data_IF_637578165776
#
_entry.id   IF_637578165776
#
_cell.length_a   1.000
_cell.length_b   1.000
_cell.length_c   1.000
_cell.angle_alpha   90.00
_cell.angle_beta   90.00
_cell.angle_gamma   90.00
#
_symmetry.space_group_name_H-M   'P 1'
#
loop_
_entity.id
_entity.type
_entity.pdbx_description
1 polymer ?
#
# COMPACT_ATOMS: atom_id res chain seq x y z
N UNK A 1 -28.97 -69.69 14.92
CA UNK A 1 -28.71 -69.92 16.98
C UNK A 1 -27.52 -69.43 16.79
N UNK A 2 -26.89 -68.64 17.38
CA UNK A 2 -26.94 -67.44 18.21
C UNK A 2 -26.28 -66.85 17.93
N UNK A 3 -26.34 -65.44 17.96
CA UNK A 3 -25.65 -64.09 17.97
C UNK A 3 -24.50 -64.06 19.20
N UNK A 4 -22.86 -63.54 19.11
CA UNK A 4 -22.47 -62.93 20.60
C UNK A 4 -21.56 -62.28 19.93
N UNK A 5 -21.80 -60.93 19.39
CA UNK A 5 -21.37 -59.38 19.88
C UNK A 5 -19.65 -59.39 20.27
N UNK A 6 -18.86 -58.45 18.87
CA UNK A 6 -17.91 -58.16 18.95
C UNK A 6 -18.69 -56.55 19.94
N UNK A 7 -18.28 -56.34 20.76
CA UNK A 7 -18.38 -54.92 21.49
C UNK A 7 -17.31 -54.47 21.25
N UNK A 8 -17.07 -53.76 20.36
CA UNK A 8 -15.87 -52.44 19.97
C UNK A 8 -15.54 -51.96 21.68
N UNK A 9 -14.49 -52.99 22.20
CA UNK A 9 -13.50 -52.29 23.67
C UNK A 9 -13.26 -50.89 23.73
N UNK A 10 -14.33 -49.43 23.83
CA UNK A 10 -14.38 -48.62 23.94
C UNK A 10 -13.60 -47.32 24.73
N UNK A 11 -12.16 -48.41 25.01
CA UNK A 11 -11.32 -47.86 26.28
C UNK A 11 -9.61 -47.80 25.77
N UNK A 12 -9.16 -47.51 24.30
CA UNK A 12 -8.08 -47.64 23.86
C UNK A 12 -7.55 -46.09 24.01
N UNK A 13 -7.04 -45.91 25.02
CA UNK A 13 -6.67 -44.39 25.61
C UNK A 13 -5.35 -43.86 24.90
N UNK A 14 -4.69 -45.05 23.88
CA UNK A 14 -3.66 -44.19 22.92
C UNK A 14 -4.35 -43.97 21.81
N UNK A 15 -5.60 -44.23 21.03
CA UNK A 15 -6.37 -43.34 20.00
C UNK A 15 -6.47 -41.98 20.00
N UNK A 16 -7.16 -41.51 20.76
CA UNK A 16 -7.63 -40.33 21.62
C UNK A 16 -5.81 -39.18 21.69
N UNK A 17 -4.77 -39.66 22.29
CA UNK A 17 -3.63 -39.03 21.98
C UNK A 17 -3.03 -38.89 21.06
N UNK A 18 -3.26 -40.10 20.14
CA UNK A 18 -2.68 -40.30 18.43
C UNK A 18 -3.24 -39.22 17.85
N UNK A 19 -4.51 -38.85 18.10
CA UNK A 19 -5.82 -38.18 17.60
C UNK A 19 -5.10 -36.61 17.89
N UNK A 20 -5.04 -36.39 18.93
CA UNK A 20 -4.29 -35.05 19.78
C UNK A 20 -3.61 -34.33 19.22
N UNK A 21 -2.13 -35.37 18.79
CA UNK A 21 -1.27 -35.21 18.78
C UNK A 21 -1.35 -34.67 16.89
N UNK A 22 -1.87 -35.66 16.19
CA UNK A 22 -2.36 -35.21 14.94
C UNK A 22 -3.15 -33.65 14.52
N UNK A 23 -3.86 -33.16 15.20
CA UNK A 23 -4.56 -32.44 15.38
C UNK A 23 -3.94 -31.11 15.40
N UNK A 24 -2.58 -31.07 16.36
CA UNK A 24 -1.64 -29.45 16.74
C UNK A 24 -0.39 -29.03 15.53
N UNK A 25 -0.46 -29.87 14.59
CA UNK A 25 0.35 -29.76 13.74
C UNK A 25 0.26 -28.95 12.29
N UNK A 26 -0.75 -28.05 12.64
CA UNK A 26 -1.50 -27.09 11.42
C UNK A 26 -1.37 -25.80 11.72
N UNK A 27 -0.31 -25.40 12.47
CA UNK A 27 -0.22 -23.74 12.81
C UNK A 27 -0.05 -23.44 10.93
N UNK A 28 -1.16 -22.18 10.48
CA UNK A 28 -1.05 -22.46 9.04
C UNK A 28 -0.42 -21.27 8.62
N UNK A 29 0.68 -21.70 7.91
CA UNK A 29 1.84 -20.82 7.14
C UNK A 29 0.89 -19.66 6.68
N UNK A 30 -0.50 -19.54 6.41
CA UNK A 30 -1.05 -18.96 5.41
C UNK A 30 -1.11 -17.28 6.70
N UNK A 31 -1.58 -17.29 7.78
CA UNK A 31 -1.36 -16.45 9.15
C UNK A 31 0.06 -15.07 8.76
N UNK A 32 1.32 -15.76 8.30
CA UNK A 32 2.57 -14.71 8.08
C UNK A 32 2.24 -13.96 6.57
N UNK A 33 1.32 -14.98 5.71
CA UNK A 33 0.88 -14.40 4.48
C UNK A 33 -0.13 -13.34 4.60
N UNK A 34 -1.12 -13.70 5.53
CA UNK A 34 -2.12 -12.31 5.13
C UNK A 34 -1.49 -11.38 6.25
N UNK A 35 -0.62 -11.35 7.30
CA UNK A 35 -0.15 -9.84 8.22
C UNK A 35 0.60 -9.46 7.06
N UNK A 36 1.24 -10.40 5.91
CA UNK A 36 2.29 -9.55 5.05
C UNK A 36 1.41 -8.72 4.22
N UNK A 37 0.45 -9.62 3.49
CA UNK A 37 -0.35 -8.83 2.62
C UNK A 37 -1.59 -7.48 3.50
N UNK A 38 -1.71 -7.82 4.28
CA UNK A 38 -2.39 -6.56 5.03
C UNK A 38 -1.63 -5.19 5.45
N UNK A 39 -0.18 -5.21 5.58
CA UNK A 39 0.64 -4.56 5.31
C UNK A 39 0.82 -3.52 4.36
N UNK A 40 0.89 -4.62 3.00
CA UNK A 40 1.61 -4.17 2.14
C UNK A 40 0.28 -3.11 1.28
N UNK A 41 -1.19 -3.74 1.87
CA UNK A 41 -2.42 -2.60 1.37
C UNK A 41 -2.19 -1.55 2.47
N UNK A 42 -1.89 -1.51 3.61
CA UNK A 42 -1.98 -0.90 4.18
C UNK A 42 -0.81 0.74 4.29
N UNK A 43 -0.01 0.26 3.70
CA UNK A 43 1.08 0.95 3.12
C UNK A 43 0.70 1.73 1.78
N UNK A 44 -0.17 1.02 0.52
CA UNK A 44 -0.81 1.33 -0.13
C UNK A 44 -1.62 2.73 -0.12
N UNK A 45 -2.65 2.46 1.06
CA UNK A 45 -3.06 3.13 1.28
C UNK A 45 -3.00 4.17 1.79
N UNK A 46 -2.00 4.20 2.86
CA UNK A 46 -1.49 5.39 3.32
C UNK A 46 -0.43 6.02 2.49
N UNK A 47 0.20 5.56 1.52
CA UNK A 47 0.64 6.28 0.32
C UNK A 47 -0.52 6.86 -0.27
N UNK A 48 -0.91 6.36 -1.25
CA UNK A 48 -2.55 7.46 -1.31
C UNK A 48 -2.58 8.32 -0.76
N UNK A 49 -3.24 8.40 0.36
CA UNK A 49 -3.75 8.67 1.36
C UNK A 49 -2.09 10.58 1.14
N UNK A 50 -1.35 10.04 1.27
CA UNK A 50 -0.20 10.55 1.77
C UNK A 50 -0.11 12.03 0.06
N UNK A 51 0.19 11.24 -0.64
CA UNK A 51 0.05 11.62 -1.91
C UNK A 51 -0.77 12.56 -2.27
N UNK A 52 -2.47 12.37 -1.42
CA UNK A 52 -3.50 13.48 -1.94
C UNK A 52 -3.10 14.61 -1.06
N UNK A 53 -3.08 14.44 0.26
CA UNK A 53 -2.80 15.16 1.53
C UNK A 53 -1.49 16.12 1.18
N UNK A 54 -0.36 15.78 1.00
CA UNK A 54 0.79 16.27 0.85
C UNK A 54 1.67 16.70 -0.85
N UNK A 55 0.98 15.69 -1.23
CA UNK A 55 1.62 16.17 -2.72
C UNK A 55 0.61 17.21 -4.06
N UNK A 56 -0.62 17.16 -3.18
CA UNK A 56 -1.81 17.97 -4.17
C UNK A 56 -1.32 19.44 -3.27
N UNK A 57 -0.98 20.00 -4.56
CA UNK A 57 -0.87 21.71 -4.42
C UNK A 57 -2.42 22.65 -4.65
N UNK A 58 -3.10 22.80 -3.40
CA UNK A 58 -4.37 23.29 -4.30
C UNK A 58 -4.18 25.21 -3.91
N UNK A 59 -4.36 25.22 -5.59
CA UNK A 59 -4.61 27.08 -5.33
C UNK A 59 -5.65 27.53 -5.52
N UNK A 60 -5.62 28.75 -3.65
CA UNK A 60 -7.01 29.10 -3.91
C UNK A 60 -7.61 30.09 -4.62
N UNK A 61 -8.93 30.49 -4.35
CA UNK A 61 -9.48 31.09 -5.46
C UNK A 61 -9.05 32.45 -5.50
N UNK A 62 -8.72 33.10 -6.55
CA UNK A 62 -8.07 34.34 -6.58
C UNK A 62 -6.43 34.74 -6.60
N UNK A 63 -5.85 33.29 -6.50
CA UNK A 63 -4.17 33.24 -6.31
C UNK A 63 -4.46 32.56 -7.35
N UNK A 64 -2.60 32.81 -8.17
CA UNK A 64 -2.17 32.04 -9.20
C UNK A 64 -0.45 31.29 -8.46
N UNK A 65 -0.44 29.71 -9.16
CA UNK A 65 0.83 29.37 -8.90
C UNK A 65 1.73 29.58 -9.91
N UNK A 66 2.68 29.89 -9.18
CA UNK A 66 3.94 30.80 -10.57
C UNK A 66 5.35 29.43 -10.44
N UNK A 67 5.40 28.73 -11.41
CA UNK A 67 5.91 27.85 -11.55
C UNK A 67 7.39 28.08 -11.66
N UNK A 68 8.16 27.40 -10.60
CA UNK A 68 9.88 27.52 -11.11
C UNK A 68 10.78 26.14 -10.85
N UNK A 69 10.85 25.98 -12.36
CA UNK A 69 11.56 24.82 -13.16
C UNK A 69 12.84 24.87 -12.22
N UNK A 70 13.36 23.99 -11.40
CA UNK A 70 14.73 23.90 -10.77
C UNK A 70 15.75 23.47 -11.92
N UNK A 71 15.37 22.64 -12.88
CA UNK A 71 16.24 22.21 -13.65
C UNK A 71 15.62 22.63 -15.40
N UNK A 72 16.75 22.34 -16.36
CA UNK A 72 16.39 22.69 -17.89
C UNK A 72 17.82 23.83 -18.26
N UNK A 73 17.33 24.22 -19.32
CA UNK A 73 18.71 25.61 -20.15
C UNK A 73 18.52 26.44 -19.39
N UNK A 74 19.69 26.74 -19.52
CA UNK A 74 19.75 28.53 -18.63
C UNK A 74 18.94 29.67 -19.14
N UNK A 75 18.66 30.45 -18.52
CA UNK A 75 18.25 31.39 -19.09
C UNK A 75 19.28 32.44 -19.81
N UNK A 76 18.96 33.21 -21.04
CA UNK A 76 19.78 34.48 -21.80
C UNK A 76 20.30 35.43 -20.66
N UNK A 77 21.50 35.81 -20.57
CA UNK A 77 22.02 37.12 -20.02
C UNK A 77 21.04 38.11 -20.04
N UNK A 78 20.68 38.90 -18.79
CA UNK A 78 19.67 39.58 -18.83
C UNK A 78 18.27 39.42 -18.67
N UNK A 79 17.87 37.86 -18.52
CA UNK A 79 16.46 37.33 -18.82
C UNK A 79 16.08 36.79 -17.10
N UNK A 80 15.11 37.14 -16.87
CA UNK A 80 14.58 36.52 -15.48
C UNK A 80 13.38 35.56 -15.72
N UNK A 81 12.63 35.53 -16.99
CA UNK A 81 11.44 34.86 -16.81
C UNK A 81 11.57 33.58 -18.24
N UNK A 82 11.50 32.84 -18.05
CA UNK A 82 11.41 31.55 -18.99
C UNK A 82 10.72 31.40 -19.63
N UNK A 83 10.98 31.98 -21.00
CA UNK A 83 10.02 32.51 -22.25
C UNK A 83 9.67 30.98 -22.87
N UNK A 84 10.09 30.18 -22.92
CA UNK A 84 10.59 28.93 -23.74
C UNK A 84 9.75 27.43 -23.14
N UNK A 85 9.58 26.21 -23.26
CA UNK A 85 9.59 25.51 -22.73
C UNK A 85 10.76 24.79 -22.63
N UNK A 86 10.92 23.77 -21.15
CA UNK A 86 12.43 23.56 -21.04
C UNK A 86 13.52 24.06 -20.12
N UNK A 87 13.44 25.73 -20.44
CA UNK A 87 14.39 26.66 -19.72
C UNK A 87 14.11 26.76 -18.01
N UNK A 88 14.94 26.78 -17.42
CA UNK A 88 15.24 26.92 -15.49
C UNK A 88 14.55 27.62 -15.23
N UNK A 89 14.28 28.25 -14.24
CA UNK A 89 13.46 29.30 -13.65
C UNK A 89 12.21 29.71 -13.49
N UNK A 90 11.79 30.82 -13.72
CA UNK A 90 10.19 31.06 -12.87
C UNK A 90 9.53 30.95 -14.93
N UNK A 91 8.98 30.18 -14.59
CA UNK A 91 8.34 30.10 -16.33
C UNK A 91 6.99 30.87 -16.68
N UNK A 92 6.75 31.15 -17.62
CA UNK A 92 5.92 32.69 -18.22
C UNK A 92 4.50 31.94 -17.81
N UNK A 93 4.13 30.53 -18.33
CA UNK A 93 3.20 29.61 -18.01
C UNK A 93 2.95 29.84 -16.76
N UNK A 94 1.60 30.03 -16.23
CA UNK A 94 1.08 29.94 -14.96
C UNK A 94 0.22 28.59 -14.84
N UNK A 95 0.35 28.04 -13.58
CA UNK A 95 -0.69 27.23 -13.14
C UNK A 95 -2.06 27.95 -12.98
N UNK A 96 -3.16 27.66 -13.69
CA UNK A 96 -4.38 28.05 -13.57
C UNK A 96 -5.27 28.16 -11.84
N UNK A 97 -5.97 28.83 -11.58
CA UNK A 97 -6.61 28.80 -10.72
C UNK A 97 -7.72 27.55 -11.22
N UNK A 98 -8.16 25.92 -10.22
CA UNK A 98 -8.57 24.61 -10.57
C UNK A 98 -8.48 23.98 -9.45
N UNK A 99 -9.70 23.07 -9.30
CA UNK A 99 -9.50 22.06 -8.43
C UNK A 99 -8.65 20.85 -9.09
#
# INVERSE_FOLDING_TARGET
MSESHDEPNGDDPGRDVEGLLAAEREQPKKSLAMAGGALVVGLLVAFGIFQVFFCRIEVPSGQVAVLIAKTGDNLPSGQILARKPGEKGIQLEVLKTGR
#
